data_IF_576697128043
#
_entry.id   IF_576697128043
#
_cell.length_a   1.000
_cell.length_b   1.000
_cell.length_c   1.000
_cell.angle_alpha   90.00
_cell.angle_beta   90.00
_cell.angle_gamma   90.00
#
_symmetry.space_group_name_H-M   'P 1'
#
loop_
_entity.id
_entity.type
_entity.pdbx_description
1 polymer ?
#
# COMPACT_ATOMS: atom_id res chain seq x y z
N UNK A 1 15.55 -30.89 0.68
CA UNK A 1 15.57 -29.16 -0.56
C UNK A 1 15.71 -27.82 0.13
N UNK A 2 14.01 -28.28 1.48
CA UNK A 2 13.58 -27.02 2.18
C UNK A 2 14.70 -26.34 3.21
N UNK A 3 15.28 -27.40 4.14
CA UNK A 3 16.26 -26.98 5.20
C UNK A 3 17.36 -26.66 4.41
N UNK A 4 18.00 -26.71 3.17
CA UNK A 4 18.92 -26.90 2.60
C UNK A 4 18.94 -24.99 2.18
N UNK A 5 17.31 -25.04 1.81
CA UNK A 5 17.43 -23.47 0.88
C UNK A 5 17.32 -22.16 2.42
N UNK A 6 16.32 -23.01 3.23
CA UNK A 6 16.49 -22.04 5.01
C UNK A 6 18.11 -21.29 5.09
N UNK A 7 18.91 -22.68 5.43
CA UNK A 7 20.39 -22.68 5.98
C UNK A 7 21.44 -22.02 4.98
N UNK A 8 20.74 -22.18 4.21
CA UNK A 8 22.10 -20.83 2.97
C UNK A 8 21.99 -18.99 3.51
N UNK A 9 23.57 -18.91 3.54
CA UNK A 9 23.72 -17.88 3.93
C UNK A 9 23.31 -16.42 3.54
N UNK A 10 23.29 -17.05 1.56
CA UNK A 10 22.44 -16.00 1.02
C UNK A 10 21.27 -15.42 1.36
N UNK A 11 20.33 -16.43 1.33
CA UNK A 11 19.14 -16.79 1.48
C UNK A 11 18.81 -15.89 2.83
N UNK A 12 19.21 -15.86 3.92
CA UNK A 12 19.03 -15.63 5.35
C UNK A 12 20.14 -14.06 4.95
N UNK A 13 20.58 -13.80 4.04
CA UNK A 13 21.22 -12.11 4.00
C UNK A 13 20.13 -11.55 3.00
N UNK A 14 19.50 -12.18 2.19
CA UNK A 14 18.35 -11.86 1.41
C UNK A 14 17.21 -11.54 1.77
N UNK A 15 16.92 -12.17 3.11
CA UNK A 15 15.60 -12.34 4.37
C UNK A 15 16.08 -10.94 5.11
N UNK A 16 17.20 -10.92 5.83
CA UNK A 16 17.47 -9.61 6.53
C UNK A 16 17.59 -8.01 5.99
N UNK A 17 17.21 -8.21 5.05
CA UNK A 17 17.32 -7.04 4.30
C UNK A 17 16.02 -6.69 3.95
N UNK A 18 15.14 -7.57 3.42
CA UNK A 18 13.30 -7.30 3.27
C UNK A 18 12.79 -7.20 4.89
N UNK A 19 13.30 -7.95 5.59
CA UNK A 19 12.85 -7.68 6.98
C UNK A 19 13.05 -5.84 7.29
N UNK A 20 14.04 -5.65 6.93
CA UNK A 20 14.83 -4.16 7.72
C UNK A 20 14.21 -2.97 6.58
N UNK A 21 13.71 -3.55 5.25
CA UNK A 21 13.14 -2.46 4.53
C UNK A 21 11.84 -2.92 4.60
N UNK A 22 11.09 -3.71 5.30
CA UNK A 22 9.51 -4.56 5.57
C UNK A 22 9.17 -3.43 7.04
N UNK A 23 10.25 -3.24 7.17
CA UNK A 23 9.92 -2.64 8.80
C UNK A 23 9.56 -0.96 8.69
N UNK A 24 10.64 -0.20 8.10
CA UNK A 24 10.60 0.87 7.56
C UNK A 24 9.20 0.98 6.60
N UNK A 25 8.99 -0.02 5.83
CA UNK A 25 7.72 0.06 5.08
C UNK A 25 6.10 -0.09 6.30
N UNK A 26 6.30 -0.60 6.99
CA UNK A 26 5.29 -0.63 7.80
C UNK A 26 5.16 0.71 8.51
N UNK A 27 6.12 1.02 9.35
CA UNK A 27 6.52 2.29 9.94
C UNK A 27 5.78 3.64 8.91
N UNK A 28 6.04 3.34 8.30
CA UNK A 28 5.07 4.75 6.88
C UNK A 28 4.07 4.59 6.94
N UNK A 29 3.30 2.97 7.11
CA UNK A 29 1.54 2.62 6.88
C UNK A 29 1.50 2.84 8.27
N UNK A 30 1.85 2.82 9.39
CA UNK A 30 1.45 2.98 10.28
C UNK A 30 1.22 4.81 10.69
N UNK A 31 2.26 5.39 10.21
CA UNK A 31 1.79 7.31 10.38
C UNK A 31 0.41 7.19 9.10
N UNK A 32 0.81 6.70 8.13
CA UNK A 32 -0.72 7.08 6.89
C UNK A 32 -1.97 6.86 7.99
N UNK A 33 -2.00 5.43 8.80
CA UNK A 33 -2.93 5.11 9.59
C UNK A 33 -3.24 6.47 10.06
N UNK A 34 -2.54 6.89 11.19
CA UNK A 34 -2.75 7.88 12.37
C UNK A 34 -3.08 8.82 11.28
N UNK A 35 -2.85 9.60 10.61
CA UNK A 35 -3.04 10.69 10.34
C UNK A 35 -4.39 10.82 9.03
N UNK A 36 -5.20 9.52 8.48
CA UNK A 36 -6.28 9.54 8.18
C UNK A 36 -7.44 9.27 9.57
N UNK A 37 -6.80 8.62 10.51
CA UNK A 37 -7.58 8.33 11.83
C UNK A 37 -7.75 10.24 12.76
N UNK A 38 -6.89 10.86 12.75
CA UNK A 38 -6.69 12.09 13.09
C UNK A 38 -8.17 12.87 11.89
N UNK A 39 -7.54 12.96 10.47
CA UNK A 39 -8.86 13.36 9.54
C UNK A 39 -9.98 12.90 10.43
N UNK A 40 -10.26 11.75 10.36
CA UNK A 40 -11.53 11.42 10.75
C UNK A 40 -12.52 12.04 11.77
N UNK A 41 -11.02 12.05 12.71
CA UNK A 41 -11.82 12.65 14.41
C UNK A 41 -12.26 14.18 13.74
N UNK A 42 -11.38 15.41 13.36
CA UNK A 42 -11.54 16.27 13.25
C UNK A 42 -13.12 16.39 11.99
N UNK A 43 -13.29 15.63 11.11
CA UNK A 43 -14.15 15.69 10.69
C UNK A 43 -15.72 15.21 11.64
N UNK A 44 -15.60 14.69 12.65
CA UNK A 44 -16.42 14.27 13.47
C UNK A 44 -16.54 15.32 14.56
N UNK A 45 -16.23 16.57 14.70
CA UNK A 45 -15.30 17.19 15.77
C UNK A 45 -16.26 18.85 14.47
N UNK A 46 -16.07 18.76 13.28
CA UNK A 46 -16.80 19.94 12.80
C UNK A 46 -18.38 19.33 12.55
N UNK A 47 -18.66 18.10 12.21
CA UNK A 47 -19.79 17.73 12.50
C UNK A 47 -20.58 18.43 13.89
N UNK A 48 -20.08 17.93 14.90
CA UNK A 48 -20.33 18.63 16.41
C UNK A 48 -20.92 19.89 15.86
N UNK A 49 -19.70 20.69 15.89
CA UNK A 49 -19.79 22.05 16.33
C UNK A 49 -20.92 22.88 15.43
N UNK A 50 -20.77 22.07 13.83
CA UNK A 50 -22.16 22.34 12.81
C UNK A 50 -23.51 22.63 13.61
N UNK A 51 -23.93 21.44 14.12
CA UNK A 51 -24.97 21.33 14.77
C UNK A 51 -25.12 21.60 16.21
N UNK A 52 -24.28 22.19 16.67
CA UNK A 52 -24.07 22.93 17.72
C UNK A 52 -24.61 24.01 17.52
N UNK A 53 -24.01 24.95 16.07
CA UNK A 53 -23.95 26.38 15.35
C UNK A 53 -25.95 26.39 15.25
N UNK A 54 -26.51 25.26 14.28
CA UNK A 54 -27.73 25.22 14.31
C UNK A 54 -28.93 24.88 15.70
N UNK A 55 -28.38 24.36 16.62
CA UNK A 55 -28.87 24.53 17.73
C UNK A 55 -28.94 25.82 18.59
N UNK A 56 -27.82 26.77 18.37
CA UNK A 56 -28.15 28.22 18.73
C UNK A 56 -28.82 29.17 17.86
N UNK A 57 -28.56 29.11 16.53
CA UNK A 57 -29.47 29.50 15.99
C UNK A 57 -31.14 29.43 15.92
N UNK A 58 -31.33 28.10 16.07
CA UNK A 58 -32.93 27.86 16.74
C UNK A 58 -33.15 28.18 17.80
N UNK A 59 -32.08 28.69 19.11
CA UNK A 59 -32.38 29.44 20.25
C UNK A 59 -32.68 30.95 20.00
N UNK A 60 -31.65 31.49 18.99
CA UNK A 60 -32.01 33.15 18.26
C UNK A 60 -32.96 33.29 18.02
N UNK A 61 -33.62 32.81 16.90
CA UNK A 61 -34.99 32.54 16.00
C UNK A 61 -36.16 32.34 17.28
N UNK A 62 -35.91 31.55 18.08
CA UNK A 62 -37.25 31.59 19.17
C UNK A 62 -37.17 32.62 20.16
N UNK A 63 -36.26 33.55 20.12
CA UNK A 63 -36.42 34.65 20.98
C UNK A 63 -37.99 35.34 20.78
N UNK A 64 -38.79 35.77 21.78
CA UNK A 64 -40.21 36.40 22.00
C UNK A 64 -39.74 38.33 21.66
N UNK A 65 -39.83 38.51 20.55
CA UNK A 65 -39.35 40.09 19.77
C UNK A 65 -41.10 40.42 20.53
N UNK A 66 -41.14 40.61 21.90
CA UNK A 66 -42.34 41.91 21.93
C UNK A 66 -41.95 42.79 23.70
N UNK A 67 -41.64 44.31 23.22
CA UNK A 67 -41.68 45.05 23.31
C UNK A 67 -40.39 45.40 23.36
N UNK A 68 -39.69 46.36 24.70
CA UNK A 68 -37.98 46.75 24.64
C UNK A 68 -37.11 45.54 24.21
N UNK A 69 -36.35 45.32 23.23
CA UNK A 69 -35.65 44.19 23.02
C UNK A 69 -33.96 44.06 23.64
N UNK A 70 -34.10 43.25 24.75
CA UNK A 70 -32.95 42.85 25.15
C UNK A 70 -31.86 41.56 24.12
N UNK A 71 -31.47 42.28 23.61
CA UNK A 71 -29.68 41.18 22.98
C UNK A 71 -29.09 40.78 23.68
N UNK A 72 -29.04 40.68 25.15
CA UNK A 72 -28.14 39.36 25.93
C UNK A 72 -27.72 38.39 25.26
N UNK A 73 -29.11 37.93 25.13
CA UNK A 73 -28.78 36.65 24.94
C UNK A 73 -28.62 36.21 23.17
N UNK A 74 -29.03 37.17 22.55
CA UNK A 74 -28.78 37.16 21.22
C UNK A 74 -26.90 37.61 20.80
N UNK A 75 -26.42 38.27 21.58
CA UNK A 75 -25.39 38.62 21.63
C UNK A 75 -24.37 37.06 21.74
N UNK A 76 -24.46 36.45 22.86
CA UNK A 76 -23.46 35.31 23.53
C UNK A 76 -23.79 34.60 22.65
N UNK A 77 -24.77 34.05 22.12
CA UNK A 77 -25.38 32.95 21.01
C UNK A 77 -24.53 32.94 19.84
N UNK A 78 -24.71 34.34 19.57
CA UNK A 78 -23.40 34.71 18.24
C UNK A 78 -22.41 34.56 18.26
N UNK A 79 -22.10 35.10 19.62
CA UNK A 79 -20.42 34.96 20.06
C UNK A 79 -19.80 33.76 19.35
N UNK A 80 -21.04 32.56 20.26
CA UNK A 80 -20.28 31.27 20.38
C UNK A 80 -20.53 30.76 19.02
N UNK A 81 -21.67 30.70 17.94
CA UNK A 81 -21.44 30.62 16.92
C UNK A 81 -20.06 31.16 16.24
N UNK A 82 -19.21 32.21 16.44
CA UNK A 82 -18.95 32.96 15.75
C UNK A 82 -17.30 31.87 16.03
N UNK A 83 -17.68 31.82 17.18
CA UNK A 83 -15.97 31.18 18.07
C UNK A 83 -15.97 29.69 17.45
N UNK A 84 -17.31 29.12 16.99
CA UNK A 84 -17.89 27.63 16.33
C UNK A 84 -17.02 27.70 14.93
N UNK A 85 -17.42 28.58 14.53
CA UNK A 85 -17.26 29.02 13.10
C UNK A 85 -15.58 29.04 13.07
N UNK A 86 -15.02 29.82 13.39
CA UNK A 86 -13.38 29.78 14.06
C UNK A 86 -12.73 28.51 13.79
N UNK A 87 -13.13 27.66 14.97
CA UNK A 87 -13.12 26.19 15.38
C UNK A 87 -13.21 25.33 14.14
N UNK A 88 -14.04 25.75 13.46
CA UNK A 88 -14.10 24.60 11.96
C UNK A 88 -13.44 25.17 10.74
N UNK A 89 -13.32 26.42 10.94
CA UNK A 89 -12.08 27.03 9.31
C UNK A 89 -10.70 26.21 9.84
N UNK A 90 -10.31 26.38 11.29
CA UNK A 90 -8.76 25.65 11.45
C UNK A 90 -9.11 24.38 11.45
N UNK A 91 -10.16 23.58 11.38
CA UNK A 91 -10.12 22.29 11.50
C UNK A 91 -9.79 22.01 10.07
N UNK A 92 -10.36 22.36 8.83
CA UNK A 92 -10.65 21.88 7.55
C UNK A 92 -9.37 22.43 6.86
N UNK A 93 -8.52 23.53 7.26
CA UNK A 93 -7.09 24.01 7.13
C UNK A 93 -6.25 22.54 7.69
N UNK A 94 -6.59 21.86 8.88
CA UNK A 94 -5.94 21.19 9.10
C UNK A 94 -5.92 19.88 8.44
N UNK A 95 -7.22 19.35 8.15
CA UNK A 95 -8.00 18.70 7.45
C UNK A 95 -6.84 18.39 5.97
N UNK A 96 -7.12 19.85 5.16
CA UNK A 96 -6.54 20.19 3.88
C UNK A 96 -5.22 19.64 3.87
N UNK A 97 -3.82 20.21 5.01
CA UNK A 97 -2.59 19.86 5.25
C UNK A 97 -2.61 18.53 5.22
N UNK A 98 -3.39 18.00 6.42
CA UNK A 98 -3.13 16.15 6.40
C UNK A 98 -2.68 15.62 4.99
N UNK A 99 -4.01 15.59 4.44
CA UNK A 99 -4.47 15.07 2.80
C UNK A 99 -3.63 15.06 2.46
N UNK A 100 -2.73 16.33 2.29
CA UNK A 100 -2.07 17.08 1.39
C UNK A 100 -0.22 15.90 2.19
N UNK A 101 -0.35 16.24 3.14
CA UNK A 101 0.99 14.97 4.01
C UNK A 101 0.60 13.95 3.41
N UNK A 102 -0.41 13.04 3.67
CA UNK A 102 -0.82 11.89 2.67
C UNK A 102 -0.43 11.58 1.71
N UNK A 103 -1.08 12.48 0.91
CA UNK A 103 -0.89 12.55 -0.82
C UNK A 103 1.26 12.73 -1.16
N UNK A 104 1.07 13.30 -0.40
CA UNK A 104 2.81 13.73 -0.24
C UNK A 104 3.67 12.38 -0.23
N UNK A 105 3.55 11.58 0.77
CA UNK A 105 3.97 10.23 1.91
C UNK A 105 3.87 9.30 0.43
N UNK A 106 2.42 9.23 0.07
CA UNK A 106 1.88 8.22 -0.78
C UNK A 106 3.02 8.13 -2.03
N UNK A 107 3.28 8.92 -2.71
CA UNK A 107 3.92 9.11 -3.77
C UNK A 107 5.71 9.10 -3.67
N UNK A 108 5.92 9.58 -2.96
CA UNK A 108 7.38 9.69 -2.15
C UNK A 108 7.84 8.31 -1.27
N UNK A 109 7.88 8.59 -0.44
CA UNK A 109 8.36 7.43 0.89
C UNK A 109 7.86 6.16 0.28
N UNK A 110 6.82 6.03 0.64
CA UNK A 110 5.61 4.52 0.92
C UNK A 110 5.94 4.56 -0.72
N UNK A 111 6.14 4.62 -2.01
CA UNK A 111 6.11 4.25 -3.14
C UNK A 111 8.01 3.74 -3.68
N UNK A 112 8.42 4.63 -2.91
CA UNK A 112 9.90 4.06 -2.97
C UNK A 112 10.76 2.83 -2.32
N UNK A 113 9.89 2.89 -1.23
CA UNK A 113 9.81 1.65 -0.03
C UNK A 113 8.95 0.63 -0.77
N UNK A 114 8.01 0.62 -1.12
CA UNK A 114 7.57 -0.28 -1.77
C UNK A 114 8.10 -1.08 -3.17
N UNK A 115 8.54 -0.13 -3.67
CA UNK A 115 9.62 -1.02 -4.84
C UNK A 115 10.74 -1.71 -4.55
N UNK A 116 11.51 -0.87 -3.30
CA UNK A 116 12.52 -1.55 -2.85
C UNK A 116 12.05 -3.08 -2.38
N UNK A 117 10.92 -2.97 -1.85
CA UNK A 117 10.93 -3.86 -1.53
C UNK A 117 10.56 -5.34 -2.48
N UNK A 118 9.75 -4.60 -3.25
CA UNK A 118 9.51 -5.79 -4.48
C UNK A 118 10.87 -6.15 -5.10
N UNK A 119 11.74 -5.05 -5.68
CA UNK A 119 13.17 -5.63 -6.07
C UNK A 119 14.03 -6.53 -5.20
N UNK A 120 13.29 -6.36 -3.33
CA UNK A 120 13.94 -7.78 -3.01
C UNK A 120 13.65 -8.76 -2.38
N UNK A 121 12.48 -8.99 -2.62
CA UNK A 121 11.73 -10.34 -3.44
C UNK A 121 11.91 -10.96 -4.42
N UNK A 122 12.23 -9.96 -5.33
CA UNK A 122 12.71 -10.67 -6.56
C UNK A 122 13.73 -11.17 -6.38
N UNK A 123 14.84 -10.70 -6.12
CA UNK A 123 16.01 -11.59 -5.53
C UNK A 123 16.44 -12.55 -5.16
N UNK A 124 15.16 -12.42 -3.73
CA UNK A 124 15.04 -13.38 -2.96
C UNK A 124 14.49 -15.08 -3.90
N UNK A 125 13.39 -14.36 -4.09
CA UNK A 125 12.82 -16.07 -5.54
C UNK A 125 13.79 -16.17 -6.52
N UNK A 126 14.28 -15.26 -7.09
CA UNK A 126 15.43 -15.83 -8.39
C UNK A 126 16.15 -16.58 -7.94
N UNK A 127 17.02 -16.25 -6.54
CA UNK A 127 18.01 -16.81 -5.66
C UNK A 127 17.58 -18.40 -5.63
N UNK A 128 16.48 -18.10 -5.05
CA UNK A 128 15.75 -19.61 -4.12
C UNK A 128 15.89 -20.54 -5.17
N UNK A 129 14.82 -19.48 -6.39
CA UNK A 129 14.53 -20.68 -7.53
C UNK A 129 16.07 -21.45 -8.16
N UNK A 130 17.32 -20.65 -8.91
CA UNK A 130 18.29 -21.24 -9.22
C UNK A 130 19.07 -21.99 -8.18
N UNK A 131 19.03 -21.89 -6.84
CA UNK A 131 19.24 -22.63 -5.86
C UNK A 131 18.24 -24.36 -5.87
N UNK A 132 17.06 -24.19 -5.86
CA UNK A 132 16.21 -25.21 -6.24
C UNK A 132 16.36 -26.08 -7.09
N UNK A 133 16.32 -25.29 -8.44
CA UNK A 133 16.86 -26.13 -9.61
C UNK A 133 17.68 -27.42 -9.74
N UNK A 134 18.94 -27.63 -9.08
CA UNK A 134 19.44 -28.86 -9.49
C UNK A 134 19.23 -29.71 -8.21
N UNK A 135 18.50 -29.35 -7.09
CA UNK A 135 17.99 -30.20 -6.00
C UNK A 135 16.60 -31.02 -6.22
N UNK A 136 15.88 -30.24 -7.32
CA UNK A 136 14.51 -30.65 -7.80
C UNK A 136 15.30 -32.31 -9.32
N UNK A 137 15.99 -31.03 -9.99
CA UNK A 137 16.29 -31.68 -11.47
C UNK A 137 17.42 -32.65 -10.72
N UNK A 138 17.40 -33.78 -10.16
CA UNK A 138 18.09 -34.91 -10.32
C UNK A 138 19.10 -34.99 -11.62
N UNK A 139 20.44 -35.63 -11.86
CA UNK A 139 20.70 -36.33 -12.77
C UNK A 139 19.47 -37.46 -13.41
N UNK A 140 18.91 -38.40 -12.44
CA UNK A 140 17.82 -39.09 -13.16
C UNK A 140 16.77 -38.72 -13.48
N UNK A 141 16.28 -37.29 -13.11
CA UNK A 141 14.88 -36.63 -13.52
C UNK A 141 15.34 -36.31 -14.83
N UNK A 142 16.94 -35.51 -14.90
CA UNK A 142 17.11 -35.15 -16.20
C UNK A 142 17.18 -35.86 -17.40
N UNK A 143 17.88 -37.21 -17.27
CA UNK A 143 17.60 -38.56 -17.98
C UNK A 143 16.64 -38.71 -18.75
N UNK A 144 15.53 -38.96 -17.58
CA UNK A 144 14.09 -39.11 -17.79
C UNK A 144 13.13 -38.24 -19.11
N UNK A 145 13.89 -36.67 -18.67
CA UNK A 145 13.31 -35.81 -19.04
C UNK A 145 14.01 -35.67 -21.04
N UNK A 146 14.97 -36.35 -20.82
CA UNK A 146 15.84 -36.40 -22.40
C UNK A 146 15.44 -37.92 -22.99
N UNK A 147 14.83 -38.56 -21.72
CA UNK A 147 13.99 -39.72 -23.49
C UNK A 147 12.61 -39.46 -23.45
N UNK A 148 11.60 -38.60 -22.53
CA UNK A 148 10.63 -38.80 -23.05
C UNK A 148 11.42 -37.47 -24.87
N UNK A 149 12.05 -36.70 -24.58
CA UNK A 149 12.04 -35.21 -25.38
C UNK A 149 12.58 -36.46 -26.82
N UNK A 150 13.21 -37.47 -26.53
CA UNK A 150 14.03 -38.42 -27.63
C UNK A 150 13.12 -38.80 -28.32
N UNK A 151 11.78 -39.21 -27.41
CA UNK A 151 10.56 -40.53 -27.47
C UNK A 151 9.98 -39.67 -28.64
N UNK A 152 9.79 -38.09 -28.17
CA UNK A 152 8.98 -37.38 -28.78
C UNK A 152 9.52 -36.95 -30.54
N UNK A 153 10.70 -36.71 -30.71
CA UNK A 153 11.26 -36.45 -31.43
C UNK A 153 11.04 -37.69 -32.48
N UNK A 154 11.60 -38.81 -32.02
CA UNK A 154 11.83 -39.95 -33.12
C UNK A 154 10.57 -40.52 -33.69
N UNK A 155 9.10 -39.58 -33.12
CA UNK A 155 7.84 -39.51 -33.70
C UNK A 155 7.86 -38.97 -35.05
N UNK A 156 8.60 -37.53 -35.10
CA UNK A 156 8.38 -36.43 -36.22
C UNK A 156 9.24 -36.39 -37.14
N UNK A 157 9.57 -36.39 -38.40
CA UNK A 157 10.45 -35.74 -38.97
C UNK A 157 10.37 -33.69 -38.51
N UNK A 158 11.13 -33.37 -38.04
CA UNK A 158 10.78 -31.75 -38.29
C UNK A 158 12.22 -30.77 -37.47
N UNK A 159 12.36 -29.63 -37.78
CA UNK A 159 13.38 -28.73 -37.80
C UNK A 159 13.56 -27.86 -36.39
N UNK A 160 12.30 -28.25 -35.85
CA UNK A 160 11.46 -27.40 -34.76
C UNK A 160 11.03 -27.93 -32.99
N UNK A 161 11.78 -29.50 -33.09
CA UNK A 161 11.39 -30.17 -31.93
C UNK A 161 11.36 -30.23 -30.40
N UNK A 162 12.21 -29.36 -30.13
CA UNK A 162 12.69 -29.09 -29.03
C UNK A 162 11.59 -28.31 -28.53
N UNK A 163 10.98 -27.32 -28.78
CA UNK A 163 10.15 -26.42 -28.66
C UNK A 163 8.86 -26.53 -28.45
N UNK A 164 8.82 -27.23 -29.26
CA UNK A 164 7.11 -28.29 -29.81
C UNK A 164 6.89 -28.81 -28.15
N UNK A 165 8.30 -29.54 -27.87
CA UNK A 165 8.15 -30.50 -26.39
C UNK A 165 7.97 -29.56 -25.48
N UNK A 166 8.78 -28.55 -25.17
CA UNK A 166 9.07 -27.58 -24.17
C UNK A 166 7.05 -26.98 -23.89
N UNK A 167 6.39 -26.79 -25.00
CA UNK A 167 5.54 -26.54 -24.81
C UNK A 167 4.60 -27.72 -24.51
N UNK A 168 4.71 -28.44 -24.71
CA UNK A 168 3.63 -30.04 -24.41
C UNK A 168 3.98 -29.98 -22.61
N UNK A 169 5.33 -29.96 -22.45
CA UNK A 169 5.85 -30.34 -20.96
C UNK A 169 5.33 -29.23 -19.78
N UNK A 170 5.59 -27.81 -20.68
CA UNK A 170 5.06 -26.58 -19.86
C UNK A 170 3.53 -26.95 -19.47
N UNK A 171 2.59 -27.14 -21.03
CA UNK A 171 1.20 -27.53 -20.51
C UNK A 171 1.26 -28.65 -19.48
N UNK A 172 1.65 -29.94 -19.46
CA UNK A 172 1.53 -30.72 -18.41
C UNK A 172 1.62 -30.04 -17.51
N UNK A 173 3.09 -29.84 -16.90
CA UNK A 173 3.40 -29.14 -15.77
C UNK A 173 2.12 -27.83 -14.84
N UNK A 174 2.25 -27.35 -16.02
CA UNK A 174 0.71 -26.34 -15.78
C UNK A 174 -0.44 -27.49 -14.99
N UNK A 175 -0.82 -28.05 -15.50
CA UNK A 175 -2.11 -28.80 -15.20
C UNK A 175 -2.02 -29.40 -13.60
N UNK A 176 -0.60 -29.63 -13.40
CA UNK A 176 -0.12 -30.21 -12.07
C UNK A 176 0.41 -29.45 -11.08
N UNK A 177 0.37 -28.40 -11.23
CA UNK A 177 0.60 -27.44 -10.37
C UNK A 177 -0.24 -27.08 -9.76
N UNK A 178 -0.23 -27.00 -7.84
CA UNK A 178 -0.79 -26.28 -7.13
C UNK A 178 -0.46 -24.84 -6.60
N UNK A 179 -0.96 -24.44 -6.07
CA UNK A 179 -0.14 -23.55 -5.14
C UNK A 179 -0.09 -24.07 -3.45
N UNK A 180 1.15 -23.93 -3.46
CA UNK A 180 1.79 -24.31 -2.19
C UNK A 180 2.02 -22.66 -1.35
N UNK A 181 2.01 -22.85 -0.19
CA UNK A 181 2.48 -22.09 0.81
C UNK A 181 3.82 -21.84 0.95
N UNK A 182 4.53 -20.66 0.58
CA UNK A 182 5.38 -20.15 0.82
C UNK A 182 6.01 -20.10 2.32
N UNK A 183 4.87 -20.16 3.54
CA UNK A 183 5.46 -20.26 4.93
C UNK A 183 6.43 -21.44 5.13
N UNK A 184 6.38 -22.48 4.31
CA UNK A 184 7.46 -23.51 4.54
C UNK A 184 8.69 -22.90 4.45
N UNK A 185 9.48 -21.79 4.11
CA UNK A 185 10.34 -21.11 3.66
C UNK A 185 10.62 -20.22 4.32
N UNK A 186 9.41 -20.08 5.84
CA UNK A 186 9.74 -18.82 6.39
C UNK A 186 9.59 -16.89 5.50
N UNK A 187 8.76 -17.23 4.60
CA UNK A 187 8.61 -16.02 3.15
C UNK A 187 7.57 -15.76 3.77
N UNK A 188 6.88 -14.74 4.54
CA UNK A 188 5.85 -13.99 4.41
C UNK A 188 5.99 -12.43 3.64
N UNK A 189 5.10 -12.41 2.62
CA UNK A 189 5.25 -11.67 1.71
C UNK A 189 4.84 -10.16 2.59
N UNK A 190 4.73 -9.05 1.80
CA UNK A 190 4.49 -7.94 2.23
C UNK A 190 2.83 -7.14 2.01
N UNK A 191 1.87 -6.93 2.85
CA UNK A 191 1.19 -6.03 2.37
C UNK A 191 0.84 -4.88 2.21
N UNK A 192 0.02 -4.28 1.37
CA UNK A 192 -0.22 -2.89 1.24
C UNK A 192 -1.84 -2.60 2.02
N UNK A 193 -1.50 -1.50 2.78
CA UNK A 193 -2.83 -0.93 3.06
C UNK A 193 -3.09 -0.28 2.21
N UNK A 194 -2.58 0.48 1.42
CA UNK A 194 -2.84 1.94 0.71
C UNK A 194 -2.35 1.82 -0.49
N UNK A 195 -3.30 2.10 -1.62
CA UNK A 195 -2.92 2.62 -2.73
C UNK A 195 -2.14 3.53 -3.09
N UNK A 196 -1.53 3.39 -3.70
CA UNK A 196 -0.29 4.64 -4.95
C UNK A 196 -1.75 5.66 -5.68
N UNK A 197 -1.20 6.64 -5.34
CA UNK A 197 -2.20 7.63 -6.76
C UNK A 197 -1.21 7.71 -8.20
N UNK A 198 -2.07 7.07 -8.95
CA UNK A 198 -1.48 6.78 -10.25
C UNK A 198 -1.17 8.69 -11.13
N UNK A 199 -0.02 8.48 -11.09
CA UNK A 199 0.35 10.12 -11.21
C UNK A 199 1.86 10.40 -12.32
N UNK A 200 2.09 10.35 -13.60
CA UNK A 200 3.06 10.22 -14.22
C UNK A 200 4.11 10.48 -13.77
N UNK A 201 5.61 10.05 -14.54
CA UNK A 201 6.82 10.80 -13.86
C UNK A 201 6.52 12.08 -14.20
N UNK A 202 6.03 12.73 -15.07
CA UNK A 202 6.63 14.19 -15.86
C UNK A 202 5.42 15.07 -14.60
N UNK A 203 4.43 14.44 -14.30
CA UNK A 203 3.72 14.98 -13.59
C UNK A 203 3.71 14.67 -11.93
N UNK A 204 4.55 14.15 -11.33
CA UNK A 204 4.98 13.98 -10.23
C UNK A 204 5.85 14.59 -9.73
N UNK A 205 6.75 15.10 -10.36
CA UNK A 205 7.94 16.78 -9.40
C UNK A 205 6.91 17.97 -9.72
N UNK A 206 5.64 17.78 -10.23
CA UNK A 206 5.30 19.34 -10.15
C UNK A 206 4.25 19.00 -8.85
N UNK A 207 3.57 17.81 -8.95
CA UNK A 207 2.43 17.61 -7.52
C UNK A 207 3.72 17.60 -6.31
N UNK A 208 4.71 17.21 -6.38
CA UNK A 208 5.10 17.10 -5.24
C UNK A 208 4.99 18.53 -4.74
N UNK A 209 5.83 19.67 -5.61
CA UNK A 209 6.15 20.88 -5.21
C UNK A 209 4.46 21.71 -5.17
N UNK A 210 3.43 21.22 -5.60
CA UNK A 210 1.97 21.69 -5.22
C UNK A 210 1.34 21.45 -3.74
N UNK A 211 1.88 19.95 -3.35
CA UNK A 211 1.47 19.18 -2.24
C UNK A 211 2.09 20.17 -1.05
N UNK A 212 3.93 20.20 -1.35
CA UNK A 212 4.85 20.70 -0.61
C UNK A 212 3.98 22.38 -0.12
N UNK A 213 3.83 23.03 -1.41
CA UNK A 213 3.38 24.60 -0.83
C UNK A 213 2.32 24.69 -0.36
N UNK A 214 1.26 23.62 -0.46
CA UNK A 214 0.10 23.63 0.39
C UNK A 214 0.08 23.34 1.48
N UNK A 215 1.10 22.56 2.57
CA UNK A 215 1.68 21.68 3.41
C UNK A 215 2.54 23.24 3.93
N UNK A 216 2.98 23.94 3.18
CA UNK A 216 3.27 25.30 3.92
C UNK A 216 2.10 26.20 3.81
N UNK A 217 1.73 26.84 3.51
CA UNK A 217 0.53 27.70 3.99
C UNK A 217 0.50 27.40 5.56
N UNK A 218 0.35 28.80 6.22
CA UNK A 218 -0.24 28.93 7.28
C UNK A 218 -1.74 28.88 7.68
#
# INVERSE_FOLDING_TARGET
>A
MIDTLKQDNKTIELKNRINIIQNDFNSIQNKLLEKQANIARNKKLIEALIQENDSLENKIDGLNIDGDIDFTDIDKYSDEINSNNRKITLLQKAINKANAEIELLLITEYKDKEQALSIEYKKLFNYLSEKAMPLVFSPQVIHSINLLHKLFINSEQATNDKVCFLDYLSSYLKSQLSDVDLTELDIIGYQKAFDIPYITLFDRQERIQQLQATIAKP
#
